data_IF_822107293339
#
_entry.id   IF_822107293339
#
_cell.length_a   1.000
_cell.length_b   1.000
_cell.length_c   1.000
_cell.angle_alpha   90.00
_cell.angle_beta   90.00
_cell.angle_gamma   90.00
#
_symmetry.space_group_name_H-M   'P 1'
#
loop_
_entity.id
_entity.type
_entity.pdbx_description
1 polymer ?
#
# COMPACT_ATOMS: atom_id res chain seq x y z
N UNK A 1 -4.31 -17.00 37.25
CA UNK A 1 -3.00 -17.44 36.16
C UNK A 1 -3.29 -18.14 35.20
N UNK A 2 -3.51 -18.64 34.24
CA UNK A 2 -3.55 -19.63 32.97
C UNK A 2 -2.14 -20.14 33.23
N UNK A 3 -1.83 -21.02 33.73
CA UNK A 3 -0.48 -21.90 33.53
C UNK A 3 0.08 -22.02 31.58
N UNK A 4 1.50 -21.10 31.61
CA UNK A 4 1.77 -21.05 30.45
C UNK A 4 2.70 -22.54 29.90
N UNK A 5 1.61 -23.60 29.65
CA UNK A 5 2.31 -24.46 29.09
C UNK A 5 3.20 -24.56 28.27
N UNK A 6 4.40 -25.42 29.15
CA UNK A 6 5.56 -25.43 28.93
C UNK A 6 5.81 -26.03 27.02
N UNK A 7 6.64 -24.98 26.09
CA UNK A 7 6.65 -25.35 25.08
C UNK A 7 7.13 -26.64 24.72
N UNK A 8 6.88 -27.29 23.96
CA UNK A 8 7.64 -29.02 23.85
C UNK A 8 8.48 -28.87 22.52
N UNK A 9 9.66 -29.41 23.17
CA UNK A 9 11.17 -29.06 22.59
C UNK A 9 11.27 -28.95 21.06
N UNK A 10 10.21 -29.80 20.37
CA UNK A 10 9.77 -29.79 18.84
C UNK A 10 9.53 -27.80 18.35
N UNK A 11 8.33 -27.60 19.08
CA UNK A 11 8.07 -26.13 19.05
C UNK A 11 8.81 -25.16 19.40
N UNK A 12 9.58 -24.99 20.01
CA UNK A 12 10.84 -24.29 20.69
C UNK A 12 11.82 -24.55 19.97
N UNK A 13 12.20 -25.54 18.97
CA UNK A 13 12.95 -25.38 17.76
C UNK A 13 12.76 -25.14 17.07
N UNK A 14 11.41 -25.49 16.27
CA UNK A 14 10.50 -25.04 15.05
C UNK A 14 10.64 -23.35 15.63
N UNK A 15 10.41 -22.52 16.36
CA UNK A 15 9.88 -21.34 17.00
C UNK A 15 11.90 -20.71 16.39
N UNK A 16 12.65 -21.19 17.14
CA UNK A 16 13.93 -20.66 16.84
C UNK A 16 14.28 -20.44 15.44
N UNK A 17 14.61 -21.31 14.55
CA UNK A 17 14.04 -21.37 13.29
C UNK A 17 13.55 -20.65 12.77
N UNK A 18 12.39 -20.41 12.78
CA UNK A 18 11.13 -18.90 12.77
C UNK A 18 11.97 -17.81 12.29
N UNK A 19 12.62 -17.84 13.93
CA UNK A 19 13.09 -16.44 14.13
C UNK A 19 14.57 -16.48 13.69
N UNK A 20 15.10 -16.84 13.04
CA UNK A 20 16.25 -16.66 12.26
C UNK A 20 15.54 -16.16 10.87
N UNK A 21 14.76 -17.30 10.23
CA UNK A 21 14.15 -16.80 8.76
C UNK A 21 13.55 -15.39 9.22
N UNK A 22 12.38 -15.02 9.77
CA UNK A 22 12.19 -13.48 10.01
C UNK A 22 13.22 -12.63 10.41
N UNK A 23 14.04 -12.43 10.61
CA UNK A 23 15.07 -11.76 10.79
C UNK A 23 15.71 -11.57 9.59
N UNK A 24 15.87 -12.29 9.11
CA UNK A 24 16.58 -12.35 7.44
C UNK A 24 16.16 -12.01 6.17
N UNK A 25 14.54 -12.48 6.42
CA UNK A 25 13.56 -12.29 5.48
C UNK A 25 13.11 -10.88 5.40
N UNK A 26 12.34 -10.73 6.57
CA UNK A 26 11.05 -9.46 6.76
C UNK A 26 11.69 -8.27 6.49
N UNK A 27 12.74 -7.92 7.54
CA UNK A 27 13.39 -6.40 6.97
C UNK A 27 13.63 -6.17 5.88
N UNK A 28 14.42 -6.86 4.91
CA UNK A 28 14.57 -7.01 3.63
C UNK A 28 13.42 -6.64 2.55
N UNK A 29 12.51 -7.26 2.81
CA UNK A 29 10.69 -7.29 1.97
C UNK A 29 10.30 -6.01 2.66
N UNK A 30 10.89 -5.91 3.96
CA UNK A 30 10.46 -4.11 4.10
C UNK A 30 10.96 -2.98 3.29
N UNK A 31 12.09 -3.19 3.36
CA UNK A 31 12.68 -2.66 2.72
C UNK A 31 12.40 -2.15 1.50
N UNK A 32 12.03 -3.22 0.85
CA UNK A 32 11.97 -3.44 -1.00
C UNK A 32 10.58 -2.40 -1.28
N UNK A 33 9.65 -3.12 0.13
CA UNK A 33 8.20 -1.95 0.00
C UNK A 33 8.60 -0.57 0.51
N UNK A 34 9.11 -0.43 1.16
CA UNK A 34 9.47 0.81 1.64
C UNK A 34 10.37 2.05 0.31
N UNK A 35 11.03 1.34 -0.72
CA UNK A 35 11.45 2.03 -1.39
C UNK A 35 10.12 2.08 -2.95
N UNK A 36 9.44 0.75 -2.62
CA UNK A 36 8.06 1.19 -3.74
C UNK A 36 7.52 2.35 -3.49
N UNK A 37 7.06 2.32 -2.12
CA UNK A 37 5.78 3.04 -1.59
C UNK A 37 5.96 4.61 -2.02
N UNK A 38 7.98 5.12 -1.87
CA UNK A 38 8.43 5.86 -1.43
C UNK A 38 8.20 6.47 -3.18
N UNK A 39 8.85 5.74 -4.37
CA UNK A 39 8.62 6.18 -5.53
C UNK A 39 7.09 6.59 -6.26
N UNK A 40 6.19 5.35 -5.48
CA UNK A 40 4.72 5.79 -5.78
C UNK A 40 4.09 7.46 -5.00
N UNK A 41 4.70 7.38 -4.15
CA UNK A 41 4.22 9.11 -3.50
C UNK A 41 5.05 9.97 -3.48
N UNK A 42 6.67 9.82 -3.80
CA UNK A 42 6.57 11.23 -4.80
C UNK A 42 6.67 12.17 -5.73
N UNK A 43 5.61 11.37 -6.59
CA UNK A 43 4.73 12.43 -7.19
C UNK A 43 3.95 13.30 -6.68
N UNK A 44 3.54 13.40 -5.74
CA UNK A 44 2.89 14.24 -4.94
C UNK A 44 3.52 15.26 -4.37
N UNK A 45 4.71 15.61 -4.06
CA UNK A 45 5.93 16.09 -3.67
C UNK A 45 6.38 16.77 -5.28
N UNK A 46 6.36 16.10 -6.34
CA UNK A 46 6.98 16.65 -7.51
C UNK A 46 6.28 17.38 -8.21
N UNK A 47 4.84 17.18 -7.93
CA UNK A 47 3.34 17.99 -8.30
C UNK A 47 3.53 19.67 -7.90
N UNK A 48 4.33 19.76 -6.72
CA UNK A 48 4.52 20.95 -6.00
C UNK A 48 5.21 21.79 -6.74
N UNK A 49 6.09 21.47 -7.62
CA UNK A 49 7.19 22.47 -9.09
C UNK A 49 6.83 22.16 -10.08
N UNK A 50 6.71 20.98 -10.66
CA UNK A 50 6.60 20.41 -11.84
C UNK A 50 5.26 20.74 -12.82
N UNK A 51 4.34 20.75 -11.73
CA UNK A 51 2.43 21.52 -12.20
C UNK A 51 2.91 22.96 -13.25
N UNK A 52 3.76 23.58 -12.20
CA UNK A 52 3.60 24.74 -12.61
C UNK A 52 4.62 25.39 -13.81
N UNK A 53 5.77 24.52 -13.43
CA UNK A 53 7.06 24.15 -14.30
C UNK A 53 6.81 23.87 -16.05
N UNK A 54 5.99 22.56 -15.94
CA UNK A 54 5.21 22.15 -17.51
C UNK A 54 3.93 22.78 -17.76
N UNK A 55 2.90 23.48 -16.74
CA UNK A 55 2.17 24.11 -17.29
C UNK A 55 0.71 22.82 -16.74
N UNK A 56 0.91 21.65 -15.96
CA UNK A 56 -0.10 20.59 -15.95
C UNK A 56 -1.30 21.23 -15.05
N UNK A 57 -2.31 21.24 -15.27
CA UNK A 57 -4.15 21.37 -15.01
C UNK A 57 -3.99 20.48 -13.84
N UNK A 58 -4.67 20.36 -12.72
CA UNK A 58 -5.00 19.27 -11.52
C UNK A 58 -5.94 18.23 -11.89
N UNK A 59 -6.42 17.86 -12.90
CA UNK A 59 -6.92 17.14 -13.87
C UNK A 59 -5.85 16.54 -14.80
N UNK A 60 -5.32 16.73 -15.77
CA UNK A 60 -4.13 16.22 -15.89
C UNK A 60 -3.22 15.89 -14.91
N UNK A 61 -2.51 16.42 -13.73
CA UNK A 61 -1.51 15.79 -12.60
C UNK A 61 -2.25 14.47 -11.94
N UNK A 62 -4.11 14.80 -12.05
CA UNK A 62 -4.47 13.33 -11.52
C UNK A 62 -5.00 12.38 -12.48
N UNK A 63 -5.14 12.62 -13.78
CA UNK A 63 -4.93 11.58 -14.76
C UNK A 63 -3.60 10.83 -14.98
N UNK A 64 -2.38 11.18 -14.82
CA UNK A 64 -0.96 10.56 -14.92
C UNK A 64 -1.22 10.16 -13.70
N UNK A 65 -1.30 10.58 -12.40
CA UNK A 65 -1.39 9.42 -11.01
C UNK A 65 -2.11 8.99 -11.32
N UNK A 66 -3.04 8.79 -12.01
CA UNK A 66 -4.18 6.83 -11.87
C UNK A 66 -4.03 6.10 -12.94
N UNK A 67 -3.30 6.82 -14.10
CA UNK A 67 -2.74 5.51 -15.12
C UNK A 67 -1.87 4.87 -14.59
N UNK A 68 -0.71 4.89 -13.63
CA UNK A 68 -0.21 3.73 -12.76
C UNK A 68 -1.03 2.77 -12.38
N UNK A 69 -2.22 2.90 -11.96
CA UNK A 69 -3.09 1.92 -11.43
C UNK A 69 -4.12 0.80 -12.51
N UNK A 70 -3.38 1.69 -14.28
CA UNK A 70 -4.19 1.11 -15.14
C UNK A 70 -2.98 -0.07 -15.51
N UNK A 71 -2.02 0.54 -15.63
CA UNK A 71 -1.05 -0.81 -15.90
C UNK A 71 -0.26 -1.51 -15.11
N UNK A 72 -0.63 -1.20 -14.10
CA UNK A 72 -0.37 -2.24 -12.51
C UNK A 72 -1.49 -3.57 -12.61
N UNK A 73 -3.02 -2.73 -12.81
CA UNK A 73 -3.86 -3.60 -12.87
C UNK A 73 -3.99 -5.08 -13.97
N UNK A 74 -3.73 -4.21 -15.15
CA UNK A 74 -3.29 -5.05 -16.53
C UNK A 74 -2.02 -6.12 -16.63
N UNK A 75 -0.78 -5.84 -15.81
CA UNK A 75 0.28 -6.82 -16.02
C UNK A 75 0.33 -7.69 -14.57
N UNK A 76 -0.44 -7.13 -13.46
CA UNK A 76 -0.05 -8.00 -12.28
C UNK A 76 -0.07 -9.41 -12.29
N UNK A 77 -1.81 -9.82 -12.87
CA UNK A 77 -1.36 -11.53 -13.33
C UNK A 77 -0.87 -11.87 -13.82
N UNK A 78 0.33 -11.42 -15.17
CA UNK A 78 0.28 -12.06 -16.45
C UNK A 78 1.71 -11.82 -15.56
N UNK A 79 2.02 -10.63 -14.73
CA UNK A 79 3.28 -10.96 -13.64
C UNK A 79 4.17 -11.71 -13.03
N UNK A 80 3.18 -12.45 -11.76
CA UNK A 80 2.67 -13.36 -11.01
C UNK A 80 3.22 -14.67 -11.29
N UNK A 81 2.33 -14.87 -13.06
CA UNK A 81 2.94 -16.07 -13.40
C UNK A 81 4.09 -16.20 -14.13
N UNK A 82 4.50 -15.07 -14.65
CA UNK A 82 5.97 -15.49 -15.16
C UNK A 82 7.28 -15.48 -14.02
N UNK A 83 6.71 -14.91 -12.58
CA UNK A 83 7.18 -15.11 -11.29
C UNK A 83 7.32 -16.53 -10.66
N UNK A 84 6.44 -17.51 -10.98
CA UNK A 84 6.18 -18.50 -10.70
C UNK A 84 6.97 -19.68 -11.42
N UNK A 85 6.87 -19.15 -12.66
CA UNK A 85 7.95 -19.79 -13.84
C UNK A 85 9.78 -19.25 -13.65
N UNK A 86 10.12 -18.16 -13.22
CA UNK A 86 11.25 -17.94 -13.16
C UNK A 86 12.22 -17.55 -12.03
N UNK A 87 11.46 -17.91 -11.01
CA UNK A 87 11.35 -17.73 -9.76
C UNK A 87 11.36 -16.23 -8.98
N UNK A 88 11.16 -16.27 -7.43
CA UNK A 88 10.56 -14.39 -7.06
C UNK A 88 11.96 -14.18 -7.16
N UNK A 89 13.35 -14.44 -6.73
CA UNK A 89 14.56 -13.65 -6.55
C UNK A 89 14.62 -12.61 -7.87
N UNK A 90 14.89 -13.63 -9.12
CA UNK A 90 14.95 -13.38 -10.10
C UNK A 90 13.91 -11.87 -10.92
N UNK A 91 12.73 -12.30 -10.87
CA UNK A 91 11.64 -11.49 -10.76
C UNK A 91 11.47 -10.28 -10.27
N UNK A 92 11.39 -10.71 -8.43
CA UNK A 92 11.69 -9.27 -7.55
C UNK A 92 12.86 -8.57 -8.39
N UNK A 93 13.66 -8.79 -8.25
CA UNK A 93 14.72 -8.13 -8.79
C UNK A 93 14.97 -7.31 -10.20
N UNK A 94 14.15 -7.75 -11.23
CA UNK A 94 13.69 -7.25 -12.49
C UNK A 94 12.62 -6.39 -12.16
N UNK A 95 11.90 -6.65 -11.49
CA UNK A 95 10.78 -5.56 -11.20
C UNK A 95 11.13 -4.31 -10.66
N UNK A 96 12.10 -4.36 -9.77
CA UNK A 96 13.12 -3.64 -8.74
C UNK A 96 13.98 -2.50 -9.54
N UNK A 97 14.31 -3.19 -10.86
CA UNK A 97 15.67 -2.63 -11.40
C UNK A 97 14.78 -2.08 -12.05
N UNK A 98 13.63 -2.27 -13.33
CA UNK A 98 12.91 -2.08 -14.12
C UNK A 98 11.88 -0.83 -14.14
N UNK A 99 11.32 -1.00 -12.34
CA UNK A 99 10.63 0.43 -12.01
C UNK A 99 11.51 1.53 -11.81
N UNK A 100 12.69 1.24 -11.06
CA UNK A 100 13.46 2.11 -10.99
C UNK A 100 14.24 2.76 -11.78
N UNK A 101 14.04 2.15 -12.57
CA UNK A 101 14.96 2.73 -13.98
C UNK A 101 13.97 3.88 -14.75
N UNK A 102 12.38 3.32 -14.28
CA UNK A 102 11.33 4.08 -15.34
C UNK A 102 11.12 5.24 -14.60
N UNK A 103 11.08 5.17 -12.68
CA UNK A 103 11.06 6.21 -11.85
C UNK A 103 12.40 7.15 -11.80
N UNK A 104 13.40 6.84 -12.16
CA UNK A 104 14.31 7.87 -12.47
C UNK A 104 14.44 8.86 -14.13
N UNK A 105 13.69 8.21 -15.16
CA UNK A 105 13.57 8.69 -16.35
C UNK A 105 12.25 9.58 -16.54
N UNK A 106 11.37 9.52 -15.06
CA UNK A 106 10.40 11.01 -14.77
C UNK A 106 11.39 12.47 -15.36
N UNK A 107 12.43 12.03 -14.71
CA UNK A 107 13.15 13.28 -14.35
C UNK A 107 13.39 14.32 -15.90
N UNK A 108 12.63 13.49 -17.11
CA UNK A 108 12.95 13.38 -18.29
C UNK A 108 11.42 14.23 -19.24
N UNK A 109 10.50 14.28 -18.05
CA UNK A 109 8.88 14.28 -18.29
C UNK A 109 9.21 16.22 -19.03
N UNK A 110 8.41 16.39 -20.09
CA UNK A 110 8.57 17.86 -20.48
C UNK A 110 6.94 18.40 -20.77
N UNK A 111 6.08 16.82 -21.28
CA UNK A 111 4.54 17.39 -20.87
C UNK A 111 3.89 16.20 -20.77
N UNK A 112 2.40 16.20 -20.61
CA UNK A 112 1.56 15.28 -20.23
C UNK A 112 1.74 14.04 -20.61
N UNK A 113 1.89 14.09 -21.83
CA UNK A 113 2.01 12.47 -23.15
C UNK A 113 3.15 12.15 -22.53
N UNK A 114 4.62 12.37 -21.96
CA UNK A 114 5.19 12.14 -21.74
C UNK A 114 5.32 11.87 -20.49
N UNK A 115 4.61 12.17 -19.35
CA UNK A 115 4.18 12.23 -17.64
C UNK A 115 3.26 10.82 -17.72
N UNK A 116 1.95 11.47 -19.00
CA UNK A 116 1.42 9.53 -18.60
C UNK A 116 1.94 8.63 -19.28
N UNK A 117 2.55 8.47 -20.38
CA UNK A 117 3.56 7.23 -21.06
C UNK A 117 3.71 6.45 -19.61
N UNK A 118 5.13 7.45 -18.86
CA UNK A 118 6.04 7.13 -18.05
C UNK A 118 5.39 6.65 -16.74
N UNK A 119 3.99 7.00 -16.35
CA UNK A 119 2.91 6.63 -15.10
C UNK A 119 2.50 5.24 -15.78
N UNK A 120 2.44 5.31 -16.36
CA UNK A 120 1.55 3.78 -17.42
C UNK A 120 2.84 2.88 -17.34
N UNK A 121 3.89 2.79 -17.97
CA UNK A 121 4.91 2.13 -17.59
C UNK A 121 5.68 1.87 -15.78
N UNK A 122 5.29 2.79 -15.39
CA UNK A 122 5.78 2.08 -13.92
C UNK A 122 4.84 1.59 -13.27
N UNK A 123 3.75 1.33 -13.56
CA UNK A 123 2.82 1.04 -12.93
C UNK A 123 2.82 -0.62 -13.30
N UNK A 124 3.30 -0.68 -14.87
CA UNK A 124 3.49 -1.58 -15.82
C UNK A 124 4.79 -2.32 -14.81
N UNK A 125 5.73 -1.37 -14.63
CA UNK A 125 7.09 -2.21 -14.45
C UNK A 125 6.88 -2.78 -13.08
N UNK A 126 6.29 -1.72 -12.08
CA UNK A 126 5.89 -2.47 -10.32
C UNK A 126 5.02 -4.01 -10.55
N UNK A 127 4.25 -3.92 -11.38
CA UNK A 127 3.14 -5.13 -11.59
C UNK A 127 3.81 -6.07 -11.08
N UNK A 128 2.87 -7.12 -10.22
CA UNK A 128 3.66 -8.60 -9.72
C UNK A 128 4.59 -8.01 -8.17
N UNK A 129 4.93 -7.21 -8.06
CA UNK A 129 5.85 -6.75 -6.80
C UNK A 129 5.25 -7.52 -5.34
N UNK A 130 3.80 -6.60 -5.19
CA UNK A 130 3.26 -7.11 -4.20
C UNK A 130 2.86 -8.37 -3.78
N UNK A 131 1.84 -8.85 -4.99
CA UNK A 131 1.88 -10.66 -5.06
C UNK A 131 2.60 -11.46 -4.98
N UNK A 132 3.94 -10.56 -5.47
CA UNK A 132 5.11 -11.49 -6.01
C UNK A 132 5.64 -11.86 -4.71
N UNK A 133 5.58 -10.90 -3.37
CA UNK A 133 6.59 -11.02 -2.35
C UNK A 133 5.42 -11.56 -1.27
N UNK A 134 3.58 -11.99 -1.67
CA UNK A 134 3.29 -12.73 -1.01
C UNK A 134 3.19 -14.01 -1.33
N UNK A 135 3.63 -14.87 -2.39
CA UNK A 135 3.42 -15.80 -3.14
C UNK A 135 5.29 -15.98 -2.37
N UNK A 136 6.00 -15.04 -2.29
CA UNK A 136 7.68 -15.56 -2.04
C UNK A 136 7.58 -16.26 -0.52
N UNK A 137 6.37 -15.35 0.38
CA UNK A 137 6.48 -15.63 1.88
C UNK A 137 5.56 -16.71 1.98
N UNK A 138 4.92 -17.68 0.94
CA UNK A 138 4.42 -18.99 1.24
C UNK A 138 5.46 -19.97 0.64
N UNK A 139 6.46 -19.64 0.38
CA UNK A 139 7.09 -20.93 0.57
C UNK A 139 8.29 -21.23 1.31
N UNK A 140 8.30 -19.56 2.61
CA UNK A 140 9.03 -19.70 3.90
C UNK A 140 8.37 -19.82 5.23
N UNK A 141 6.73 -19.32 5.08
CA UNK A 141 6.01 -19.12 5.88
C UNK A 141 4.66 -20.28 5.99
N UNK A 142 4.89 -21.01 6.91
CA UNK A 142 3.06 -21.46 6.79
C UNK A 142 2.11 -20.36 7.21
N UNK A 143 0.93 -21.14 6.63
CA UNK A 143 -0.41 -20.08 6.84
C UNK A 143 -0.50 -18.91 8.41
N UNK A 144 -0.54 -20.08 9.45
CA UNK A 144 -0.43 -19.39 10.99
C UNK A 144 0.73 -18.41 11.35
N UNK A 145 1.76 -18.36 10.74
CA UNK A 145 3.41 -17.82 10.36
C UNK A 145 2.93 -15.95 9.49
N UNK A 146 2.26 -16.54 8.28
CA UNK A 146 2.18 -16.04 7.35
C UNK A 146 1.39 -14.29 7.62
N UNK A 147 0.63 -14.64 8.02
CA UNK A 147 -0.56 -13.31 8.59
C UNK A 147 0.45 -12.19 9.55
N UNK A 148 1.01 -12.73 10.18
CA UNK A 148 1.92 -11.84 11.08
C UNK A 148 3.46 -11.35 9.95
N UNK A 149 3.73 -12.00 9.53
CA UNK A 149 4.53 -11.43 8.45
C UNK A 149 4.04 -10.27 7.15
N UNK A 150 2.75 -11.17 6.72
CA UNK A 150 2.44 -9.85 5.67
C UNK A 150 1.63 -8.72 6.87
N UNK A 151 1.31 -8.69 7.42
CA UNK A 151 1.17 -7.83 8.81
C UNK A 151 2.39 -6.50 9.07
N UNK A 152 3.63 -7.48 9.57
CA UNK A 152 4.87 -6.41 9.60
C UNK A 152 5.18 -6.06 7.66
N UNK A 153 5.10 -6.68 7.24
CA UNK A 153 5.50 -6.21 5.50
C UNK A 153 4.48 -5.24 5.13
N UNK A 154 3.11 -4.96 5.37
CA UNK A 154 2.37 -3.94 5.18
C UNK A 154 2.73 -2.33 5.77
N UNK A 155 3.08 -2.60 7.24
CA UNK A 155 3.51 -1.12 8.18
C UNK A 155 4.49 -0.74 7.25
N UNK A 156 5.49 -1.14 6.35
CA UNK A 156 6.03 -0.03 5.10
C UNK A 156 5.31 1.15 4.59
N UNK A 157 4.28 0.87 4.41
CA UNK A 157 3.59 1.89 4.04
C UNK A 157 3.35 3.14 4.69
N UNK A 158 2.96 3.41 6.05
CA UNK A 158 3.39 4.38 6.78
C UNK A 158 4.70 4.86 7.46
N UNK A 159 5.55 3.98 7.24
CA UNK A 159 6.83 4.19 7.35
C UNK A 159 7.71 4.88 6.22
N UNK A 160 7.04 4.24 4.89
CA UNK A 160 7.01 4.64 3.75
C UNK A 160 6.77 6.81 3.56
N UNK A 161 5.72 7.01 4.26
CA UNK A 161 5.21 8.89 4.19
C UNK A 161 5.80 9.12 5.35
N UNK A 162 6.07 8.48 6.81
CA UNK A 162 7.13 8.94 7.75
C UNK A 162 8.46 9.72 7.19
N UNK A 163 8.98 8.59 6.46
CA UNK A 163 10.30 9.33 6.07
C UNK A 163 10.40 9.72 4.60
N UNK A 164 9.63 9.39 3.49
CA UNK A 164 9.65 9.73 2.30
C UNK A 164 9.15 11.04 2.20
N UNK A 165 8.01 11.36 2.88
CA UNK A 165 7.87 12.89 2.57
C UNK A 165 8.79 13.72 3.07
N UNK A 166 9.64 13.89 4.27
CA UNK A 166 10.49 14.93 4.74
C UNK A 166 11.37 14.91 3.29
N UNK A 167 12.34 13.51 3.17
CA UNK A 167 13.54 13.50 2.04
C UNK A 167 12.94 13.86 0.77
N UNK A 168 11.65 13.54 0.37
CA UNK A 168 11.19 14.56 -1.50
C UNK A 168 11.30 15.65 -0.76
N UNK A 169 11.06 16.61 0.36
CA UNK A 169 10.91 17.39 0.09
C UNK A 169 12.39 18.11 0.20
N UNK A 170 13.51 17.51 0.96
CA UNK A 170 14.70 17.85 1.01
C UNK A 170 15.37 17.97 0.25
N UNK A 171 15.35 16.86 -0.53
CA UNK A 171 16.26 17.08 -2.17
C UNK A 171 15.45 17.71 -3.02
N UNK A 172 14.16 18.32 -2.97
CA UNK A 172 13.67 19.23 -3.89
C UNK A 172 14.15 20.86 -3.64
N UNK A 173 14.32 21.14 -2.47
CA UNK A 173 14.84 21.95 -1.75
C UNK A 173 16.38 22.18 -1.81
N UNK A 174 17.10 21.21 -1.61
CA UNK A 174 18.71 21.12 -1.58
C UNK A 174 19.12 20.97 -2.84
N UNK A 175 18.39 20.19 -4.02
CA UNK A 175 19.44 20.61 -5.06
C UNK A 175 18.54 21.15 -6.67
N UNK A 176 17.64 22.15 -5.66
CA UNK A 176 17.06 22.77 -6.88
C UNK A 176 18.15 24.07 -7.60
N UNK A 177 18.14 23.84 -9.18
CA UNK A 177 18.80 24.32 -9.97
C UNK A 177 20.40 23.82 -10.09
N UNK A 178 20.61 22.62 -9.45
CA UNK A 178 21.58 22.57 -9.48
C UNK A 178 22.30 21.51 -10.88
N UNK A 179 22.88 22.21 -11.64
CA UNK A 179 23.28 21.34 -12.88
C UNK A 179 21.77 22.22 -13.61
N UNK A 180 20.85 23.32 -13.47
CA UNK A 180 20.19 24.08 -14.28
C UNK A 180 19.06 22.81 -14.09
N UNK A 181 18.94 21.65 -13.69
CA UNK A 181 17.39 20.74 -13.01
C UNK A 181 16.84 21.70 -11.99
N UNK A 182 15.32 21.32 -12.21
CA UNK A 182 14.65 21.96 -11.18
C UNK A 182 14.25 20.75 -9.83
N UNK A 183 14.39 20.86 -8.73
CA UNK A 183 13.99 20.06 -7.25
C UNK A 183 13.48 18.52 -7.95
N UNK A 184 12.31 18.36 -8.33
CA UNK A 184 11.58 17.61 -8.83
C UNK A 184 12.33 16.39 -9.67
N UNK A 185 12.90 17.03 -10.26
CA UNK A 185 13.75 16.33 -11.39
C UNK A 185 14.98 15.27 -10.84
N UNK A 186 15.57 16.28 -10.26
CA UNK A 186 16.28 15.65 -8.82
C UNK A 186 15.93 14.55 -7.87
N UNK A 187 14.58 14.56 -7.56
CA UNK A 187 13.68 13.97 -6.84
C UNK A 187 13.20 12.74 -6.88
N UNK A 188 13.29 12.65 -8.53
CA UNK A 188 12.97 11.38 -9.11
C UNK A 188 14.51 10.57 -9.33
N UNK A 189 15.49 11.25 -9.68
CA UNK A 189 16.58 10.60 -9.87
C UNK A 189 17.29 10.01 -8.77
N UNK A 190 17.54 10.58 -7.56
CA UNK A 190 18.18 10.46 -6.48
C UNK A 190 17.03 9.47 -5.53
N UNK A 191 15.55 9.48 -5.56
CA UNK A 191 15.03 8.46 -4.78
C UNK A 191 14.41 7.16 -5.71
N UNK A 192 15.24 6.73 -7.31
CA UNK A 192 14.85 5.77 -7.89
C UNK A 192 16.32 4.94 -7.38
N UNK A 193 17.40 5.32 -6.96
CA UNK A 193 18.92 5.10 -6.61
C UNK A 193 18.43 3.82 -5.84
N UNK A 194 18.08 3.98 -4.46
CA UNK A 194 17.74 3.18 -3.69
C UNK A 194 16.95 1.69 -4.21
N UNK A 195 16.14 1.85 -5.32
CA UNK A 195 15.39 0.94 -5.84
C UNK A 195 16.23 0.28 -6.35
N UNK A 196 16.99 0.48 -7.39
CA UNK A 196 17.65 -0.04 -8.31
C UNK A 196 18.74 -0.74 -7.45
N UNK A 197 19.47 -0.14 -6.41
CA UNK A 197 20.71 -0.82 -5.53
C UNK A 197 20.01 -2.36 -4.80
N UNK A 198 18.53 -1.84 -4.17
CA UNK A 198 17.97 -2.67 -3.57
C UNK A 198 17.41 -4.16 -4.29
N UNK A 199 17.07 -3.75 -5.77
CA UNK A 199 17.02 -4.47 -6.73
C UNK A 199 18.17 -5.48 -7.08
N UNK A 200 19.35 -4.33 -7.38
CA UNK A 200 20.01 -5.61 -7.75
C UNK A 200 20.86 -6.52 -6.61
N UNK A 201 21.16 -5.83 -5.41
CA UNK A 201 20.89 -6.80 -4.06
C UNK A 201 20.39 -7.82 -3.69
N UNK A 202 18.95 -7.87 -4.01
CA UNK A 202 17.92 -9.22 -4.00
C UNK A 202 18.34 -10.20 -4.70
N UNK A 203 19.25 -9.82 -5.89
CA UNK A 203 19.65 -11.26 -6.71
C UNK A 203 20.41 -11.64 -6.01
N UNK A 204 21.31 -11.38 -4.89
CA UNK A 204 22.10 -12.21 -3.90
C UNK A 204 21.65 -12.20 -2.65
N UNK A 205 20.50 -11.51 -2.33
CA UNK A 205 20.29 -11.61 -0.73
C UNK A 205 18.96 -12.43 -0.55
N UNK A 206 17.83 -12.84 -1.55
CA UNK A 206 16.75 -13.60 -1.56
C UNK A 206 17.07 -15.06 -1.96
N UNK A 207 16.81 -15.76 -1.78
CA UNK A 207 16.93 -17.26 -2.12
C UNK A 207 15.58 -17.52 -2.83
N UNK A 208 15.58 -18.66 -3.63
CA UNK A 208 13.80 -18.70 -4.81
C UNK A 208 13.27 -19.77 -3.47
N UNK A 209 13.62 -20.43 -2.62
CA UNK A 209 13.35 -21.52 -1.82
C UNK A 209 14.20 -22.03 -1.25
N UNK A 210 13.74 -23.02 0.39
CA UNK A 210 14.69 -22.83 1.48
C UNK A 210 15.36 -23.92 1.15
N UNK A 211 15.76 -24.79 -0.30
CA UNK A 211 16.60 -25.85 -0.73
C UNK A 211 17.57 -25.02 -0.99
N UNK A 212 17.46 -23.64 -1.68
CA UNK A 212 18.66 -23.10 -1.94
C UNK A 212 19.10 -22.47 -0.64
N UNK A 213 18.56 -22.29 0.06
CA UNK A 213 19.16 -21.22 1.38
C UNK A 213 20.67 -21.57 1.93
N UNK A 214 21.70 -20.85 1.55
CA UNK A 214 22.54 -21.07 2.56
C UNK A 214 22.76 -20.97 3.39
N UNK A 215 22.13 -19.88 4.08
CA UNK A 215 22.14 -19.70 5.64
C UNK A 215 21.42 -20.21 6.34
N UNK A 216 20.71 -21.13 6.01
CA UNK A 216 20.22 -22.76 6.60
C UNK A 216 20.89 -24.07 6.42
N UNK A 217 21.02 -24.33 8.15
CA UNK A 217 21.16 -25.71 8.41
C UNK A 217 20.70 -27.06 7.48
N UNK A 218 20.98 -27.73 7.05
CA UNK A 218 20.47 -28.63 6.62
C UNK A 218 18.57 -29.11 7.89
N UNK A 219 19.14 -29.54 9.14
CA UNK A 219 18.07 -29.56 9.86
C UNK A 219 17.11 -28.52 10.02
N UNK A 220 17.74 -27.50 10.05
CA UNK A 220 16.83 -25.71 9.91
C UNK A 220 16.09 -26.19 8.24
N UNK A 221 16.45 -26.57 7.60
CA UNK A 221 15.89 -26.56 6.30
C UNK A 221 14.30 -27.47 6.47
N UNK A 222 14.76 -28.59 6.75
CA UNK A 222 13.53 -29.70 6.90
C UNK A 222 12.85 -29.33 7.64
N UNK A 223 13.00 -28.61 8.62
CA UNK A 223 11.95 -28.14 9.67
C UNK A 223 11.17 -27.14 9.26
N UNK A 224 11.93 -26.32 8.36
CA UNK A 224 11.11 -25.09 7.07
C UNK A 224 10.11 -26.30 6.19
N UNK A 225 11.21 -26.87 5.51
CA UNK A 225 10.09 -27.69 4.19
C UNK A 225 8.82 -28.44 4.83
N UNK A 226 8.69 -29.25 6.49
CA UNK A 226 8.15 -29.78 6.76
C UNK A 226 7.04 -29.05 7.22
N UNK A 227 6.74 -27.92 7.69
CA UNK A 227 5.82 -27.04 8.19
C UNK A 227 4.85 -26.23 7.28
N UNK A 228 5.76 -25.96 5.72
CA UNK A 228 5.23 -25.52 4.73
C UNK A 228 4.69 -26.55 4.02
N UNK A 229 5.37 -27.90 3.99
CA UNK A 229 4.73 -29.20 3.52
C UNK A 229 3.23 -29.46 4.17
N UNK A 230 3.08 -29.72 5.43
CA UNK A 230 2.15 -29.82 6.34
C UNK A 230 1.20 -29.04 5.88
N UNK A 231 1.02 -27.51 6.19
CA UNK A 231 0.08 -26.39 5.75
C UNK A 231 -0.41 -26.66 4.55
N UNK A 232 0.33 -27.33 3.50
CA UNK A 232 -0.28 -27.02 2.21
C UNK A 232 -1.32 -28.23 2.06
N UNK A 233 -0.61 -29.35 2.53
CA UNK A 233 -1.57 -30.71 2.77
C UNK A 233 -3.17 -30.47 3.15
N UNK A 234 -3.05 -29.19 4.09
CA UNK A 234 -4.41 -28.92 5.27
C UNK A 234 -5.22 -28.27 3.99
N UNK A 235 -4.94 -28.02 2.95
CA UNK A 235 -5.81 -26.66 1.83
C UNK A 235 -6.56 -27.51 1.22
N UNK A 236 -7.59 -27.45 1.65
CA UNK A 236 -8.87 -28.34 0.54
C UNK A 236 -9.08 -27.49 -0.36
N UNK A 237 -8.77 -27.58 -1.72
CA UNK A 237 -8.98 -26.73 -3.02
C UNK A 237 -10.71 -26.91 -3.36
N UNK A 238 -11.50 -26.10 -2.59
CA UNK A 238 -13.08 -26.09 -3.00
C UNK A 238 -13.67 -25.28 -3.70
N UNK A 239 -13.92 -25.83 -5.28
CA UNK A 239 -14.55 -24.67 -5.39
C UNK A 239 -14.49 -24.09 -7.18
N UNK A 240 -15.40 -23.97 -7.73
CA UNK A 240 -14.89 -22.88 -9.21
C UNK A 240 -14.62 -21.37 -8.95
N UNK A 241 -13.59 -20.95 -9.94
CA UNK A 241 -13.27 -19.23 -9.95
C UNK A 241 -14.76 -18.43 -10.31
N UNK A 242 -16.01 -19.03 -11.03
CA UNK A 242 -16.47 -18.70 -11.77
C UNK A 242 -17.43 -18.26 -10.63
N UNK A 243 -17.70 -18.93 -9.66
CA UNK A 243 -18.83 -18.81 -8.19
C UNK A 243 -18.60 -17.76 -7.97
N UNK A 244 -17.04 -17.21 -7.60
CA UNK A 244 -16.47 -16.18 -6.81
C UNK A 244 -17.42 -14.83 -7.46
N UNK A 245 -17.52 -14.91 -9.02
CA UNK A 245 -17.99 -13.53 -9.53
C UNK A 245 -19.72 -13.45 -9.65
N UNK A 246 -20.17 -14.55 -9.51
CA UNK A 246 -21.09 -14.47 -9.11
C UNK A 246 -22.21 -14.61 -7.81
N UNK A 247 -21.55 -14.20 -6.63
CA UNK A 247 -21.46 -14.00 -5.71
C UNK A 247 -21.71 -12.60 -4.86
N UNK A 248 -22.97 -12.27 -4.65
CA UNK A 248 -22.96 -10.75 -4.03
C UNK A 248 -22.53 -9.83 -3.06
N UNK A 249 -21.90 -10.98 -2.07
CA UNK A 249 -21.37 -10.50 -0.77
C UNK A 249 -20.03 -9.98 -1.88
N UNK A 250 -19.16 -10.60 -2.18
CA UNK A 250 -17.80 -10.04 -3.27
C UNK A 250 -17.79 -8.70 -3.95
N UNK A 251 -19.11 -8.48 -4.33
CA UNK A 251 -19.11 -7.07 -5.19
C UNK A 251 -19.49 -6.42 -4.02
N UNK A 252 -20.10 -6.61 -2.95
CA UNK A 252 -20.66 -5.35 -1.62
C UNK A 252 -19.08 -5.47 -0.97
N UNK A 253 -18.19 -6.73 -0.88
CA UNK A 253 -16.95 -6.06 -0.27
C UNK A 253 -15.80 -5.41 -1.43
N UNK A 254 -15.97 -5.60 -2.79
CA UNK A 254 -15.38 -4.61 -3.49
C UNK A 254 -16.04 -3.12 -3.71
N UNK A 255 -17.09 -3.11 -3.26
CA UNK A 255 -17.91 -1.38 -3.36
C UNK A 255 -16.86 -1.18 -1.23
N UNK A 256 -17.12 -1.82 -0.14
CA UNK A 256 -16.46 -1.21 0.66
C UNK A 256 -14.88 -1.33 1.00
N UNK A 257 -14.07 -2.30 -0.06
CA UNK A 257 -12.49 -2.01 -0.25
C UNK A 257 -12.65 -0.66 -1.05
N UNK A 258 -12.92 -0.19 -2.12
CA UNK A 258 -13.25 0.48 -3.24
C UNK A 258 -13.24 1.76 -2.47
N UNK A 259 -14.35 1.59 -1.52
CA UNK A 259 -14.89 3.14 -1.16
C UNK A 259 -13.47 3.90 -0.03
N UNK A 260 -12.80 3.04 0.77
CA UNK A 260 -11.65 3.28 1.86
C UNK A 260 -10.38 3.49 0.99
N UNK A 261 -10.18 2.53 -0.26
CA UNK A 261 -8.70 2.65 -0.78
C UNK A 261 -8.43 4.12 -1.31
N UNK A 262 -10.13 4.48 -1.52
CA UNK A 262 -10.06 6.03 -2.47
C UNK A 262 -9.29 7.22 -1.55
N UNK A 263 -10.26 7.20 -0.36
CA UNK A 263 -9.59 7.96 0.62
C UNK A 263 -8.47 7.70 0.95
N UNK A 264 -7.26 6.46 1.15
CA UNK A 264 -5.95 6.24 1.33
C UNK A 264 -5.56 6.96 0.14
N UNK A 265 -5.57 6.87 -1.22
CA UNK A 265 -4.98 7.23 -2.46
C UNK A 265 -5.12 8.50 -2.34
N UNK A 266 -6.37 9.99 -1.91
CA UNK A 266 -6.13 11.09 -2.05
C UNK A 266 -5.30 11.29 -1.12
N UNK A 267 -5.10 11.15 0.13
CA UNK A 267 -3.99 11.47 1.01
C UNK A 267 -2.76 10.99 0.29
N UNK A 268 -2.56 10.25 -0.03
CA UNK A 268 -1.10 9.10 -0.81
C UNK A 268 -0.23 10.32 -1.97
N UNK A 269 -1.74 11.15 -2.65
CA UNK A 269 -1.37 11.34 -4.01
C UNK A 269 -1.54 12.97 -3.71
N UNK A 270 -1.82 13.12 -2.69
CA UNK A 270 -2.51 14.98 -2.89
C UNK A 270 -2.15 15.45 -1.19
N UNK A 271 -1.31 14.90 -0.64
CA UNK A 271 -0.89 15.16 1.32
C UNK A 271 -0.39 15.96 0.87
N UNK A 272 0.94 16.55 0.05
CA UNK A 272 1.75 17.72 0.39
C UNK A 272 0.86 19.15 -0.33
N UNK A 273 0.06 18.74 -1.43
CA UNK A 273 -0.85 19.77 -2.03
C UNK A 273 -1.54 20.13 -0.82
N UNK A 274 -2.42 19.58 -0.21
CA UNK A 274 -3.63 19.60 0.99
C UNK A 274 -2.79 20.62 2.11
N UNK A 275 -1.33 20.00 2.58
CA UNK A 275 -0.56 20.74 3.28
C UNK A 275 -0.55 22.64 2.95
N UNK A 276 -0.27 22.35 1.27
CA UNK A 276 0.40 23.81 0.80
C UNK A 276 -0.35 24.64 0.75
N UNK A 277 -1.87 24.03 0.44
CA UNK A 277 -2.99 24.77 0.09
C UNK A 277 -3.46 25.70 1.76
N UNK A 278 -2.87 24.98 2.72
CA UNK A 278 -3.22 25.70 3.93
C UNK A 278 -2.27 26.95 4.19
N UNK A 279 -1.42 26.98 3.43
CA UNK A 279 -0.74 28.24 3.10
C UNK A 279 0.87 28.34 3.99
N UNK A 280 1.04 26.90 3.74
CA UNK A 280 2.84 26.44 4.06
C UNK A 280 3.49 26.70 3.14
N UNK A 281 4.37 26.87 2.86
CA UNK A 281 5.83 27.07 1.82
C UNK A 281 6.72 26.90 2.01
N UNK A 282 7.56 26.07 0.73
CA UNK A 282 8.57 25.33 0.89
C UNK A 282 8.78 23.94 1.30
N UNK A 283 9.19 23.08 0.78
CA UNK A 283 9.36 22.20 0.30
C UNK A 283 9.47 20.82 1.41
N UNK A 284 10.75 21.27 2.50
CA UNK A 284 10.46 20.17 3.52
C UNK A 284 9.84 20.73 4.28
N UNK A 285 9.20 21.91 4.57
CA UNK A 285 8.38 22.12 5.39
C UNK A 285 6.85 21.14 5.74
N UNK A 286 6.54 21.48 4.05
CA UNK A 286 5.74 20.71 3.66
C UNK A 286 5.81 18.72 3.74
N UNK A 287 7.11 18.93 3.54
CA UNK A 287 7.32 17.07 3.85
C UNK A 287 6.99 16.75 4.88
N UNK A 288 7.90 17.42 6.20
CA UNK A 288 8.03 17.08 7.42
C UNK A 288 6.34 17.51 8.15
N UNK A 289 5.69 17.89 7.55
CA UNK A 289 3.75 18.51 8.32
C UNK A 289 3.25 17.21 7.67
N UNK A 290 3.56 16.88 6.17
CA UNK A 290 3.16 15.80 5.30
C UNK A 290 3.26 14.57 6.14
N UNK A 291 4.10 13.95 6.72
CA UNK A 291 4.80 12.89 7.85
C UNK A 291 3.74 13.05 9.17
N UNK A 292 2.93 14.07 9.92
CA UNK A 292 2.39 13.87 10.44
C UNK A 292 0.84 13.20 10.99
N UNK A 293 0.40 12.78 9.92
CA UNK A 293 -0.61 12.53 9.63
C UNK A 293 -0.35 10.51 9.32
N UNK A 294 0.31 10.50 8.76
CA UNK A 294 1.19 9.14 8.42
C UNK A 294 1.47 8.63 9.81
N UNK A 295 2.24 9.54 10.87
CA UNK A 295 2.40 8.85 12.42
C UNK A 295 1.23 8.67 13.02
N UNK A 296 0.16 9.67 13.21
CA UNK A 296 -1.04 9.36 13.79
C UNK A 296 -1.87 8.16 13.23
N UNK A 297 -1.91 7.59 12.01
CA UNK A 297 -2.25 6.58 11.07
C UNK A 297 -1.45 5.15 11.44
N UNK A 298 -0.37 5.39 12.03
CA UNK A 298 0.58 4.10 12.35
C UNK A 298 0.05 3.52 14.06
N UNK A 299 -0.10 5.03 14.45
CA UNK A 299 -0.80 4.57 16.11
C UNK A 299 -2.37 3.86 15.75
N UNK A 300 -2.72 4.55 15.74
CA UNK A 300 -4.44 4.63 14.77
C UNK A 300 -4.27 2.68 14.64
N UNK A 301 -3.68 2.68 13.32
CA UNK A 301 -3.83 0.96 12.93
C UNK A 301 -3.32 0.03 13.85
N UNK A 302 -2.16 0.30 14.83
CA UNK A 302 -1.77 -0.72 15.95
C UNK A 302 -2.90 -0.96 16.74
N UNK A 303 -3.49 0.36 17.58
CA UNK A 303 -4.45 0.51 18.01
C UNK A 303 -6.06 -0.46 17.56
N UNK A 304 -6.17 0.02 16.88
CA UNK A 304 -7.95 -0.54 16.36
C UNK A 304 -7.39 -1.86 16.28
N UNK A 305 -6.30 -2.14 15.25
CA UNK A 305 -6.23 -3.82 15.28
C UNK A 305 -5.93 -4.60 16.47
N UNK A 306 -4.94 -4.16 17.51
CA UNK A 306 -5.40 -4.87 18.89
C UNK A 306 -6.95 -4.84 19.90
N UNK A 307 -7.48 -3.86 19.17
CA UNK A 307 -8.79 -4.08 19.81
C UNK A 307 -9.65 -4.70 18.83
N UNK A 308 -9.71 -5.16 17.77
CA UNK A 308 -10.29 -5.89 17.30
C UNK A 308 -9.82 -6.98 17.20
N UNK A 309 -9.04 -7.22 17.66
CA UNK A 309 -8.47 -8.56 17.89
C UNK A 309 -8.92 -9.22 19.42
N UNK A 310 -8.90 -8.08 20.21
CA UNK A 310 -9.10 -8.69 21.56
C UNK A 310 -11.09 -8.28 21.81
N UNK A 311 -11.79 -7.69 20.93
CA UNK A 311 -13.37 -7.80 20.76
C UNK A 311 -13.67 -8.95 20.25
N UNK A 312 -13.05 -9.48 18.98
CA UNK A 312 -13.59 -9.99 17.86
C UNK A 312 -14.90 -9.29 17.40
N UNK A 313 -14.91 -7.95 17.12
CA UNK A 313 -15.81 -6.96 16.42
C UNK A 313 -14.89 -7.04 15.03
N UNK A 314 -15.26 -7.17 13.88
CA UNK A 314 -14.51 -6.45 12.87
C UNK A 314 -15.85 -5.44 12.27
N UNK A 315 -17.19 -5.32 12.04
CA UNK A 315 -18.01 -4.41 11.45
C UNK A 315 -17.71 -3.09 12.24
N UNK A 316 -17.32 -3.00 13.82
CA UNK A 316 -17.26 -1.40 14.25
C UNK A 316 -15.76 -1.12 13.96
N UNK A 317 -15.22 -1.69 13.58
CA UNK A 317 -13.83 -1.68 13.59
C UNK A 317 -13.44 -0.96 12.48
N UNK A 318 -14.21 -1.07 11.42
CA UNK A 318 -14.04 -0.80 9.87
C UNK A 318 -14.89 0.31 9.90
N UNK A 319 -16.01 0.41 10.44
CA UNK A 319 -16.78 2.06 10.55
C UNK A 319 -16.76 2.77 11.42
N UNK A 320 -16.26 2.40 12.32
CA UNK A 320 -15.50 3.82 12.76
C UNK A 320 -14.44 4.36 12.49
N UNK A 321 -13.45 3.58 12.50
CA UNK A 321 -12.00 4.49 11.61
C UNK A 321 -12.91 5.26 10.15
N UNK A 322 -13.39 4.56 9.54
CA UNK A 322 -14.34 4.80 8.05
C UNK A 322 -14.93 6.71 8.63
N UNK A 323 -15.85 6.34 9.54
CA UNK A 323 -16.64 7.84 10.04
C UNK A 323 -15.52 9.03 10.52
N UNK A 324 -14.46 8.16 11.34
CA UNK A 324 -12.79 9.34 11.80
C UNK A 324 -12.46 9.78 10.21
N UNK A 325 -12.19 9.17 9.44
CA UNK A 325 -12.01 9.32 7.88
C UNK A 325 -12.79 10.55 7.37
N UNK A 326 -14.20 9.95 7.09
CA UNK A 326 -14.92 11.02 6.87
C UNK A 326 -15.31 12.60 7.58
N UNK A 327 -15.19 12.70 9.10
CA UNK A 327 -14.97 13.80 10.24
C UNK A 327 -13.38 14.38 9.56
N UNK A 328 -12.87 13.84 9.70
CA UNK A 328 -11.28 14.12 9.21
C UNK A 328 -10.92 15.24 7.92
N UNK A 329 -11.54 14.76 6.90
CA UNK A 329 -11.54 15.41 5.50
C UNK A 329 -12.33 16.05 5.31
N UNK A 330 -13.87 16.20 5.99
CA UNK A 330 -14.95 17.04 6.30
C UNK A 330 -14.43 18.25 7.15
N UNK A 331 -13.88 18.02 8.17
CA UNK A 331 -13.20 18.82 8.92
C UNK A 331 -11.88 20.00 8.48
N UNK A 332 -11.02 19.11 7.57
CA UNK A 332 -9.86 19.52 6.92
C UNK A 332 -10.21 20.50 5.38
N UNK A 333 -11.79 20.31 5.43
CA UNK A 333 -12.78 21.17 4.34
C UNK A 333 -12.64 22.39 4.74
N UNK A 334 -13.38 22.10 5.79
CA UNK A 334 -13.94 23.22 6.88
C UNK A 334 -12.59 24.37 7.63
N UNK A 335 -11.40 24.07 7.78
CA UNK A 335 -10.29 24.68 8.68
C UNK A 335 -9.15 25.33 7.31
N UNK A 336 -9.89 25.28 6.56
CA UNK A 336 -8.20 24.99 5.26
C UNK A 336 -7.86 26.18 5.79
N UNK A 337 -8.14 27.64 6.27
CA UNK A 337 -7.67 28.77 6.65
C UNK A 337 -6.86 28.61 7.92
N UNK A 338 -6.94 27.79 8.45
CA UNK A 338 -5.55 27.28 9.77
C UNK A 338 -4.91 25.78 9.71
N UNK A 339 -3.64 26.22 9.05
CA UNK A 339 -2.97 24.71 8.84
C UNK A 339 -2.38 23.76 10.07
N UNK A 340 -2.83 24.44 11.21
CA UNK A 340 -2.84 23.60 12.71
C UNK A 340 -4.54 22.77 12.61
N UNK A 341 -5.54 23.55 12.65
CA UNK A 341 -6.41 22.84 12.56
C UNK A 341 -6.47 21.38 11.22
N UNK A 342 -6.38 22.53 10.33
CA UNK A 342 -6.58 21.31 8.81
C UNK A 342 -5.83 20.07 8.89
N UNK A 343 -4.37 20.43 9.48
CA UNK A 343 -3.30 18.88 9.85
C UNK A 343 -4.12 17.68 11.35
N UNK A 344 -4.62 18.87 11.87
CA UNK A 344 -5.46 17.78 12.77
C UNK A 344 -6.71 17.33 12.34
N UNK A 345 -7.31 17.49 11.28
CA UNK A 345 -8.12 17.22 10.47
C UNK A 345 -7.31 16.17 9.91
N UNK A 346 -6.63 16.31 9.06
CA UNK A 346 -6.07 15.83 8.49
C UNK A 346 -5.32 14.53 8.55
N UNK A 347 -4.82 14.32 10.26
CA UNK A 347 -4.29 13.56 10.59
C UNK A 347 -5.41 12.66 11.42
N UNK A 348 -6.42 12.99 11.90
CA UNK A 348 -7.38 12.22 12.20
C UNK A 348 -8.46 11.79 10.99
N UNK A 349 -8.32 12.13 9.66
CA UNK A 349 -8.28 11.23 8.31
C UNK A 349 -7.89 10.09 8.08
N UNK A 350 -6.27 10.47 7.80
CA UNK A 350 -5.41 9.25 7.90
C UNK A 350 -5.18 8.45 9.18
N UNK A 351 -5.77 8.50 10.26
CA UNK A 351 -5.91 7.62 11.06
C UNK A 351 -7.34 6.61 10.83
N UNK A 352 -7.76 7.65 10.25
CA UNK A 352 -9.11 6.32 10.19
C UNK A 352 -9.01 5.63 9.00
N UNK A 353 -9.00 6.11 7.56
CA UNK A 353 -8.72 5.43 6.19
C UNK A 353 -7.54 4.64 6.00
N UNK A 354 -6.62 4.79 6.74
CA UNK A 354 -5.40 3.67 7.02
C UNK A 354 -5.72 2.77 7.79
N UNK A 355 -6.14 2.68 8.45
CA UNK A 355 -6.68 1.53 9.50
C UNK A 355 -7.52 0.73 8.79
N UNK A 356 -8.72 1.28 8.16
CA UNK A 356 -9.24 0.21 7.43
C UNK A 356 -9.23 -0.68 6.73
N UNK A 357 -7.91 -0.37 6.07
CA UNK A 357 -7.39 -1.40 4.63
C UNK A 357 -6.49 -2.40 5.13
N UNK A 358 -6.06 -2.78 6.37
CA UNK A 358 -5.95 -3.58 6.90
C UNK A 358 -6.54 -4.60 7.70
N UNK A 359 -7.58 -4.08 8.15
CA UNK A 359 -8.78 -4.51 8.91
C UNK A 359 -10.13 -4.51 8.00
N UNK A 360 -10.09 -4.60 6.63
CA UNK A 360 -10.65 -5.01 5.66
C UNK A 360 -10.69 -6.20 5.15
N UNK A 361 -9.50 -6.91 5.53
CA UNK A 361 -8.98 -8.34 4.80
C UNK A 361 -9.47 -9.09 5.51
N UNK A 362 -9.76 -9.08 6.85
CA UNK A 362 -11.14 -9.42 8.01
C UNK A 362 -12.16 -10.44 7.68
N UNK A 363 -12.98 -9.30 6.56
CA UNK A 363 -14.28 -9.41 6.41
C UNK A 363 -14.34 -10.46 5.35
N UNK A 364 -13.96 -10.57 4.17
CA UNK A 364 -14.35 -11.69 3.17
C UNK A 364 -13.10 -12.67 3.49
N UNK A 365 -12.32 -12.93 4.87
CA UNK A 365 -12.14 -14.44 5.21
C UNK A 365 -12.56 -14.75 6.02
N UNK A 366 -14.01 -13.89 6.22
CA UNK A 366 -15.01 -15.01 7.11
C UNK A 366 -15.92 -15.83 6.10
N UNK A 367 -15.93 -15.75 5.28
CA UNK A 367 -17.21 -16.15 4.70
C UNK A 367 -16.41 -17.07 3.12
N UNK A 368 -15.36 -16.56 2.66
CA UNK A 368 -14.69 -17.50 1.74
C UNK A 368 -13.59 -17.88 1.98
N UNK A 369 -14.31 -19.50 1.35
CA UNK A 369 -13.00 -21.05 1.64
C UNK A 369 -12.78 -21.53 0.63
N UNK A 370 -11.88 -22.07 0.17
CA UNK A 370 -11.26 -22.69 -0.86
C UNK A 370 -11.04 -21.93 -2.22
N UNK A 371 -11.15 -22.65 -3.18
CA UNK A 371 -10.72 -22.10 -4.20
C UNK A 371 -11.43 -20.57 -4.63
N UNK A 372 -12.60 -20.37 -4.74
CA UNK A 372 -13.63 -19.48 -4.70
C UNK A 372 -13.17 -18.39 -3.50
N UNK A 373 -12.65 -18.66 -2.78
CA UNK A 373 -11.78 -17.53 -2.07
C UNK A 373 -10.82 -16.64 -2.36
N UNK A 374 -9.53 -17.32 -3.21
CA UNK A 374 -8.52 -17.13 -3.85
C UNK A 374 -8.94 -16.18 -5.09
N UNK A 375 -9.80 -16.40 -5.93
CA UNK A 375 -10.76 -15.62 -6.95
C UNK A 375 -11.25 -14.62 -6.59
N UNK A 376 -12.23 -14.97 -5.57
CA UNK A 376 -12.85 -13.44 -4.35
C UNK A 376 -11.92 -12.39 -4.03
N UNK A 377 -10.98 -12.91 -3.46
CA UNK A 377 -9.78 -11.96 -2.93
C UNK A 377 -9.28 -11.14 -3.95
N UNK A 378 -8.89 -11.85 -5.16
CA UNK A 378 -7.96 -11.24 -5.84
C UNK A 378 -9.02 -10.25 -7.15
N UNK A 379 -10.54 -10.31 -7.02
CA UNK A 379 -11.48 -9.50 -7.51
C UNK A 379 -11.58 -7.92 -7.14
N UNK A 380 -11.86 -8.47 -5.27
CA UNK A 380 -11.93 -7.53 -4.49
C UNK A 380 -10.63 -6.74 -4.75
N UNK A 381 -9.60 -7.12 -4.39
CA UNK A 381 -7.92 -6.46 -4.66
C UNK A 381 -8.24 -5.43 -5.46
N UNK A 382 -8.23 -6.37 -6.72
CA UNK A 382 -8.39 -5.44 -8.13
C UNK A 382 -9.07 -4.41 -8.59
N UNK A 383 -10.54 -4.52 -8.07
CA UNK A 383 -11.49 -3.52 -8.33
C UNK A 383 -11.28 -2.71 -6.99
N UNK A 384 -10.70 -2.56 -5.78
CA UNK A 384 -10.74 -1.63 -5.44
C UNK A 384 -8.99 -0.92 -5.46
N UNK A 385 -8.03 -1.29 -6.27
CA UNK A 385 -6.90 -0.57 -6.76
C UNK A 385 -7.38 0.00 -8.17
N UNK A 386 -8.81 0.18 -8.53
CA UNK A 386 -9.26 0.61 -9.62
C UNK A 386 -9.41 2.44 -8.65
N UNK A 387 -9.62 2.29 -7.72
CA UNK A 387 -10.05 3.48 -6.88
C UNK A 387 -8.46 4.12 -6.48
N UNK A 388 -7.86 3.86 -6.92
CA UNK A 388 -6.54 4.37 -7.65
C UNK A 388 -6.36 5.27 -8.27
N UNK A 389 -7.36 4.88 -9.47
CA UNK A 389 -7.36 5.81 -10.48
C UNK A 389 -8.35 6.93 -10.19
N UNK A 390 -9.37 6.31 -10.08
CA UNK A 390 -10.73 7.36 -9.90
C UNK A 390 -10.17 8.34 -8.71
N UNK A 391 -9.70 8.00 -7.53
CA UNK A 391 -9.30 8.85 -6.25
C UNK A 391 -8.33 10.27 -6.73
N UNK A 392 -7.58 9.81 -7.39
CA UNK A 392 -6.65 11.34 -7.78
C UNK A 392 -7.33 12.04 -9.06
N UNK A 393 -7.86 11.13 -10.12
CA UNK A 393 -8.52 12.19 -11.25
C UNK A 393 -9.32 12.62 -10.85
N UNK A 394 -10.30 12.28 -10.19
CA UNK A 394 -11.66 12.72 -9.36
C UNK A 394 -11.40 14.04 -8.74
N UNK A 395 -10.26 14.13 -7.97
CA UNK A 395 -9.26 15.14 -6.90
C UNK A 395 -9.06 16.36 -8.06
N UNK A 396 -8.73 15.91 -8.72
CA UNK A 396 -8.01 16.70 -10.25
C UNK A 396 -8.78 17.44 -11.11
N UNK A 397 -9.45 17.06 -11.08
CA UNK A 397 -11.02 17.49 -12.26
C UNK A 397 -12.00 17.94 -11.24
N UNK A 398 -12.47 17.52 -10.43
CA UNK A 398 -13.24 18.91 -9.46
C UNK A 398 -12.59 19.93 -8.75
N UNK A 399 -11.18 19.90 -8.49
CA UNK A 399 -10.37 21.62 -8.46
C UNK A 399 -10.26 22.06 -9.32
N UNK A 400 -9.97 21.83 -10.71
CA UNK A 400 -10.29 22.34 -12.07
C UNK A 400 -11.50 22.81 -12.20
N UNK A 401 -12.71 22.18 -12.46
CA UNK A 401 -14.10 22.37 -12.37
C UNK A 401 -14.64 23.50 -11.58
N UNK A 402 -14.46 23.61 -10.74
CA UNK A 402 -14.61 24.41 -9.29
C UNK A 402 -14.14 25.44 -8.49
N UNK A 403 -13.01 25.34 -8.88
CA UNK A 403 -11.53 26.05 -8.03
C UNK A 403 -11.46 25.93 -6.41
N UNK A 404 -12.35 24.74 -6.01
CA UNK A 404 -12.52 24.41 -4.76
C UNK A 404 -11.77 23.66 -4.28
N UNK A 405 -10.98 23.85 -3.28
CA UNK A 405 -10.05 22.37 -2.88
C UNK A 405 -10.66 21.84 -1.54
N UNK A 406 -11.82 22.48 -0.90
CA UNK A 406 -13.10 21.80 0.20
C UNK A 406 -13.79 20.52 -1.06
N UNK A 407 -14.41 21.02 -2.06
CA UNK A 407 -14.91 20.32 -2.67
C UNK A 407 -14.73 18.47 -2.84
N UNK A 408 -13.35 18.33 -2.92
CA UNK A 408 -13.36 16.90 -3.10
C UNK A 408 -13.29 16.05 -1.75
N UNK A 409 -13.01 17.35 -0.66
CA UNK A 409 -12.77 16.23 0.73
C UNK A 409 -13.96 16.18 1.13
N UNK A 410 -15.16 16.94 0.95
CA UNK A 410 -16.75 16.20 1.03
C UNK A 410 -17.12 14.89 0.12
N UNK A 411 -16.49 15.10 -1.29
CA UNK A 411 -17.22 13.56 -1.99
C UNK A 411 -16.35 12.39 -1.25
N UNK A 412 -14.78 12.66 -0.80
CA UNK A 412 -14.48 11.97 -0.15
C UNK A 412 -14.92 11.10 1.18
N UNK A 413 -15.12 12.01 1.82
CA UNK A 413 -15.93 12.16 3.16
C UNK A 413 -17.32 11.25 3.19
N UNK A 414 -18.08 11.86 2.15
CA UNK A 414 -19.53 10.54 1.71
C UNK A 414 -19.02 8.97 1.36
N UNK A 415 -17.81 9.40 0.18
CA UNK A 415 -17.50 8.22 0.11
C UNK A 415 -17.51 6.83 1.32
N UNK A 416 -16.42 7.36 1.89
CA UNK A 416 -16.27 6.97 3.61
C UNK A 416 -17.52 6.56 3.87
N UNK A 417 -18.25 7.72 4.26
CA UNK A 417 -19.85 6.81 4.48
C UNK A 417 -20.42 6.11 3.70
N UNK A 418 -20.71 6.03 3.03
CA UNK A 418 -21.23 4.86 1.84
C UNK A 418 -20.36 3.79 2.35
N UNK A 419 -19.11 3.79 2.57
CA UNK A 419 -18.04 2.47 2.83
C UNK A 419 -18.61 2.06 4.30
N UNK A 420 -18.89 2.99 5.11
CA UNK A 420 -19.41 2.86 6.88
C UNK A 420 -20.24 2.00 6.86
N UNK A 421 -21.60 2.52 5.54
CA UNK A 421 -23.07 2.34 5.45
C UNK A 421 -23.01 0.79 4.73
N UNK A 422 -22.39 0.79 4.24
CA UNK A 422 -21.84 -0.93 3.14
C UNK A 422 -21.79 -2.03 4.37
N UNK A 423 -20.52 -1.49 5.23
CA UNK A 423 -20.22 -2.32 6.26
C UNK A 423 -21.19 -3.05 7.28
N UNK A 424 -22.05 -1.80 7.10
CA UNK A 424 -23.52 -2.33 8.56
C UNK A 424 -24.31 -3.06 7.42
N UNK A 425 -23.97 -3.32 6.68
CA UNK A 425 -25.19 -4.49 5.81
C UNK A 425 -24.73 -5.52 6.02
N UNK A 426 -23.56 -6.06 6.05
CA UNK A 426 -22.65 -7.56 6.17
C UNK A 426 -23.18 -8.11 7.45
N UNK A 427 -23.67 -9.25 7.35
CA UNK A 427 -23.83 -10.38 8.58
C UNK A 427 -23.18 -10.34 9.98
N UNK A 428 -23.80 -9.87 10.74
CA UNK A 428 -22.96 -9.72 12.60
C UNK A 428 -22.70 -11.06 12.89
N UNK A 429 -23.21 -11.71 12.32
CA UNK A 429 -23.01 -13.26 12.77
C UNK A 429 -21.99 -13.74 12.19
N UNK A 430 -21.72 -13.59 11.01
CA UNK A 430 -20.78 -14.14 10.23
C UNK A 430 -19.35 -13.34 10.30
N UNK A 431 -19.98 -12.20 10.53
CA UNK A 431 -17.96 -11.07 10.51
C UNK A 431 -17.87 -11.48 12.17
N UNK A 432 -18.47 -10.73 12.72
CA UNK A 432 -18.03 -11.29 14.26
C UNK A 432 -17.23 -12.34 15.07
N UNK A 433 -16.11 -13.50 14.71
CA UNK A 433 -15.75 -14.08 14.95
C UNK A 433 -14.22 -13.92 14.82
#
# INVERSE_FOLDING_TARGET
>A
MPAVAAETPALARENTVYRKVIRRIVPFLILCYVASYLDRVNVGFAKLQMSDDLGFSEAAYGLGAGLFFIGYFLLEVPSNLVLQRVGARTWIARIMISWGLVSAAFMFVTNEVTFYVLRFLLGAAEAGFYPGVILYCTYWFPSHRRARVIAMFMSAIPVAGIFGNPLSGWIMDTFHGVNGWQGWQWMFLLEAVPALLVGVITLFYLDDGVRDAKWLTDEEKAVVERAVADDSAHQTVHGRVRDAFREPKVWLMCLIYFCFVMGQYALTFWMPTFVESTGIEGNVTIGVLSAVPFVAALIAMNLFGRSADKRRERRWHLVIPSLMGAVGFSLSAVWNGSTALSLTALSVAAAGVLTCAPLFWSLPTAFLGGTAAAAGLALINSVGNLAGFVSPYMIGALKDATGSASIPMYVLALTLVVGAAAVLTAEKQVVNR
#
